data_IF_182042811355
#
_entry.id   IF_182042811355
#
_cell.length_a   1.000
_cell.length_b   1.000
_cell.length_c   1.000
_cell.angle_alpha   90.00
_cell.angle_beta   90.00
_cell.angle_gamma   90.00
#
_symmetry.space_group_name_H-M   'P 1'
#
loop_
_entity.id
_entity.type
_entity.pdbx_description
1 polymer ?
#
# COMPACT_ATOMS: atom_id res chain seq x y z
N UNK A 1 19.56 -30.25 4.94
CA UNK A 1 19.59 -29.05 5.33
C UNK A 1 18.29 -27.92 5.66
N UNK A 2 18.18 -27.46 6.59
CA UNK A 2 16.73 -26.51 6.52
C UNK A 2 16.92 -26.14 4.60
N UNK A 3 15.53 -25.81 4.85
CA UNK A 3 15.32 -24.62 2.73
C UNK A 3 15.76 -23.52 3.46
N UNK A 4 16.36 -22.73 2.62
CA UNK A 4 17.12 -21.76 2.50
C UNK A 4 15.74 -20.97 2.41
N UNK A 5 15.21 -19.62 3.41
CA UNK A 5 14.27 -18.78 3.33
C UNK A 5 14.12 -18.01 2.05
N UNK A 6 13.11 -18.52 0.94
CA UNK A 6 12.94 -18.35 -0.68
C UNK A 6 12.10 -17.36 -0.55
N UNK A 7 12.12 -15.93 0.23
CA UNK A 7 11.21 -14.81 0.40
C UNK A 7 11.73 -13.47 0.28
N UNK A 8 12.80 -13.36 -0.70
CA UNK A 8 13.31 -12.02 -0.77
C UNK A 8 13.55 -12.14 -2.64
N UNK A 9 12.58 -11.17 -2.45
CA UNK A 9 12.49 -11.03 -4.37
C UNK A 9 13.19 -9.80 -4.60
N UNK A 10 14.75 -9.69 -4.59
CA UNK A 10 15.27 -8.94 -4.66
C UNK A 10 14.94 -8.63 -6.22
N UNK A 11 14.38 -7.34 -6.61
CA UNK A 11 14.65 -6.35 -7.54
C UNK A 11 15.25 -6.32 -8.61
N UNK A 12 16.53 -5.87 -7.56
CA UNK A 12 17.86 -5.41 -8.11
C UNK A 12 19.05 -6.51 -8.15
N UNK A 13 20.03 -6.33 -9.07
CA UNK A 13 20.47 -7.58 -9.64
C UNK A 13 22.10 -6.84 -8.56
N UNK A 14 22.19 -5.78 -8.84
CA UNK A 14 23.92 -5.35 -8.74
C UNK A 14 23.74 -4.66 -6.61
N UNK A 15 22.98 -4.09 -6.24
CA UNK A 15 22.59 -3.40 -5.05
C UNK A 15 21.63 -4.10 -3.97
N UNK A 16 21.84 -5.21 -4.21
CA UNK A 16 20.47 -6.10 -2.84
C UNK A 16 20.64 -5.60 -1.32
N UNK A 17 20.10 -6.34 -0.70
CA UNK A 17 20.48 -6.13 1.00
C UNK A 17 21.84 -7.58 1.01
N UNK A 18 22.60 -7.41 1.78
CA UNK A 18 23.73 -8.31 2.07
C UNK A 18 22.84 -10.02 2.67
N UNK A 19 23.18 -10.75 2.16
CA UNK A 19 22.72 -12.14 2.72
C UNK A 19 22.46 -12.16 3.95
N UNK A 20 23.58 -11.89 4.93
CA UNK A 20 23.72 -12.04 6.39
C UNK A 20 22.52 -10.99 7.15
N UNK A 21 22.46 -9.68 6.54
CA UNK A 21 21.32 -8.57 6.47
C UNK A 21 20.25 -9.56 6.46
N UNK A 22 19.94 -9.56 5.62
CA UNK A 22 18.65 -10.34 4.71
C UNK A 22 18.26 -11.17 5.64
N UNK A 23 18.81 -12.44 6.27
CA UNK A 23 18.50 -13.44 7.21
C UNK A 23 18.19 -12.36 8.30
N UNK A 24 19.17 -12.08 8.94
CA UNK A 24 18.41 -11.51 10.37
C UNK A 24 17.41 -10.32 10.28
N UNK A 25 17.00 -9.80 9.08
CA UNK A 25 15.74 -9.10 8.98
C UNK A 25 14.44 -10.10 8.96
N UNK A 26 14.96 -11.32 7.96
CA UNK A 26 13.74 -12.17 7.91
C UNK A 26 13.19 -13.49 9.38
N UNK A 27 14.61 -13.60 10.27
CA UNK A 27 14.02 -13.71 11.47
C UNK A 27 13.34 -12.97 12.34
N UNK A 28 13.27 -11.35 12.45
CA UNK A 28 12.61 -10.48 12.87
C UNK A 28 11.46 -10.48 12.38
N UNK A 29 10.83 -10.59 10.98
CA UNK A 29 9.39 -10.62 10.63
C UNK A 29 9.01 -12.18 11.59
N UNK A 30 9.62 -13.13 11.22
CA UNK A 30 9.00 -14.43 11.75
C UNK A 30 8.87 -14.58 13.57
N UNK A 31 9.56 -13.40 14.31
CA UNK A 31 9.54 -13.64 15.66
C UNK A 31 8.52 -13.01 16.12
N UNK A 32 7.21 -12.25 15.34
CA UNK A 32 6.28 -11.32 15.81
C UNK A 32 5.18 -13.08 16.08
N UNK A 33 5.43 -13.68 16.31
CA UNK A 33 4.47 -15.12 16.71
C UNK A 33 3.42 -15.11 17.97
N UNK A 34 3.97 -14.31 18.52
CA UNK A 34 3.34 -14.60 20.46
C UNK A 34 2.37 -13.18 20.41
N UNK A 35 2.28 -12.06 19.82
CA UNK A 35 1.63 -10.73 20.13
C UNK A 35 0.46 -10.24 19.35
N UNK A 36 0.67 -10.66 17.97
CA UNK A 36 -0.42 -9.75 16.85
C UNK A 36 -2.06 -10.80 16.77
N UNK A 37 -2.86 -9.96 17.95
CA UNK A 37 -4.06 -10.45 17.88
C UNK A 37 -4.57 -9.34 16.12
N UNK A 38 -3.73 -8.73 15.62
CA UNK A 38 -4.59 -7.87 14.95
C UNK A 38 -2.98 -7.25 14.43
N UNK A 39 -3.15 -6.79 12.79
CA UNK A 39 -2.31 -6.41 11.84
C UNK A 39 -2.01 -5.34 12.31
N UNK A 40 -2.52 -4.33 12.55
CA UNK A 40 -1.81 -2.87 13.55
C UNK A 40 -0.77 -3.29 14.45
N UNK A 41 -0.88 -4.44 15.66
CA UNK A 41 -0.29 -5.05 16.66
C UNK A 41 0.98 -5.58 16.21
N UNK A 42 1.13 -6.03 14.88
CA UNK A 42 2.45 -7.07 14.25
C UNK A 42 2.85 -5.68 13.36
N UNK A 43 2.01 -5.01 12.88
CA UNK A 43 3.06 -3.72 12.32
C UNK A 43 3.92 -3.11 13.58
N UNK A 44 3.53 -2.68 14.57
CA UNK A 44 4.00 -1.78 15.77
C UNK A 44 4.85 -3.14 16.42
N UNK A 45 5.18 -4.38 16.71
CA UNK A 45 5.86 -5.57 16.84
C UNK A 45 7.52 -5.24 16.20
N UNK A 46 6.67 -5.11 14.54
CA UNK A 46 7.32 -5.29 13.25
C UNK A 46 8.34 -4.19 14.08
N UNK A 47 8.59 -2.76 13.89
CA UNK A 47 8.61 -1.63 14.17
C UNK A 47 9.73 -1.90 15.36
N UNK A 48 9.65 -2.30 16.07
CA UNK A 48 10.40 -2.38 17.34
C UNK A 48 11.10 -3.36 17.29
N UNK A 49 10.66 -4.58 16.56
CA UNK A 49 12.25 -5.34 16.66
C UNK A 49 12.68 -5.29 15.68
N UNK A 50 12.71 -4.21 14.33
CA UNK A 50 13.90 -3.60 13.30
C UNK A 50 14.30 -2.61 14.01
N UNK A 51 13.87 -2.21 14.73
CA UNK A 51 14.62 -0.84 15.59
C UNK A 51 15.40 -1.31 16.41
N UNK A 52 15.31 -1.90 17.28
CA UNK A 52 16.26 -2.89 17.85
C UNK A 52 17.54 -3.61 17.39
N UNK A 53 16.92 -4.72 16.05
CA UNK A 53 18.15 -4.88 15.67
C UNK A 53 18.94 -4.01 14.83
N UNK A 54 18.33 -2.74 14.46
CA UNK A 54 19.07 -1.87 13.89
C UNK A 54 20.29 -1.24 14.68
N UNK A 55 19.97 -1.08 16.19
CA UNK A 55 20.97 -0.80 17.51
C UNK A 55 21.47 -2.01 17.59
N UNK A 56 21.38 -2.90 17.69
CA UNK A 56 22.32 -3.97 18.00
C UNK A 56 23.04 -4.23 17.02
N UNK A 57 23.36 -3.94 15.94
CA UNK A 57 23.81 -3.70 14.43
C UNK A 57 24.77 -2.44 14.45
N UNK A 58 24.47 -1.68 15.16
CA UNK A 58 25.29 0.00 15.29
C UNK A 58 24.99 0.70 14.61
N UNK A 59 23.70 0.41 14.06
CA UNK A 59 22.68 1.46 13.19
C UNK A 59 22.25 2.69 14.06
N UNK A 60 22.37 3.73 14.02
CA UNK A 60 21.03 5.10 14.68
C UNK A 60 20.18 4.78 14.24
N UNK A 61 18.88 3.88 14.91
CA UNK A 61 17.89 3.51 14.37
C UNK A 61 16.46 4.60 15.23
N UNK A 62 16.04 4.65 14.08
CA UNK A 62 14.24 5.35 14.30
C UNK A 62 13.05 5.04 13.63
N UNK A 63 12.10 4.81 14.70
CA UNK A 63 10.77 4.90 14.24
C UNK A 63 10.60 6.29 13.59
N UNK A 64 9.40 5.78 12.92
CA UNK A 64 8.49 6.94 12.22
C UNK A 64 9.22 8.51 12.16
N UNK A 65 10.37 8.20 10.87
CA UNK A 65 10.89 9.08 10.55
C UNK A 65 10.49 9.76 9.46
N UNK A 66 10.62 11.33 9.32
CA UNK A 66 10.01 12.39 9.10
C UNK A 66 10.49 12.48 7.67
N UNK A 67 10.53 12.20 6.27
CA UNK A 67 10.76 12.70 4.75
C UNK A 67 10.65 14.39 4.62
N UNK A 68 11.69 14.59 4.07
CA UNK A 68 11.58 15.97 3.45
C UNK A 68 9.81 15.82 2.78
N UNK A 69 9.58 17.28 2.04
CA UNK A 69 8.69 17.43 1.21
C UNK A 69 8.58 16.64 0.21
N UNK A 70 8.19 15.06 -0.13
CA UNK A 70 8.20 14.26 -1.50
C UNK A 70 6.75 14.30 -2.32
N UNK A 71 6.07 14.44 -1.70
CA UNK A 71 4.69 13.96 -2.12
C UNK A 71 3.54 15.30 -2.40
N UNK A 72 3.59 16.43 -3.50
CA UNK A 72 2.97 17.23 -3.54
C UNK A 72 3.27 18.49 -2.54
N UNK A 73 4.31 18.62 -1.88
CA UNK A 73 4.49 19.58 -1.14
C UNK A 73 4.68 19.31 0.53
N UNK A 74 3.61 17.41 0.76
CA UNK A 74 3.60 17.07 1.86
C UNK A 74 5.17 15.99 2.46
N UNK A 75 5.00 15.92 3.69
CA UNK A 75 6.19 15.25 4.26
C UNK A 75 5.30 14.13 4.58
N UNK A 76 6.27 12.49 4.22
CA UNK A 76 6.01 11.45 4.69
C UNK A 76 6.87 10.64 5.94
N UNK A 77 6.23 10.00 5.98
CA UNK A 77 6.47 9.25 7.30
C UNK A 77 7.36 7.84 7.11
N UNK A 78 8.51 7.48 7.59
CA UNK A 78 9.03 5.93 7.13
C UNK A 78 8.64 5.55 8.39
N UNK A 79 8.28 4.26 8.45
CA UNK A 79 8.21 3.38 9.46
C UNK A 79 9.47 3.14 10.55
N UNK A 80 10.48 3.04 9.90
CA UNK A 80 11.65 2.40 10.56
C UNK A 80 13.19 2.80 10.05
N UNK A 81 13.78 3.88 10.26
CA UNK A 81 14.68 3.95 9.35
C UNK A 81 16.66 3.57 10.34
N UNK A 82 17.44 2.74 9.64
CA UNK A 82 18.85 2.97 10.16
C UNK A 82 20.14 3.66 9.73
N UNK A 83 20.37 4.37 9.98
CA UNK A 83 21.52 5.27 9.42
C UNK A 83 22.82 4.94 10.16
N UNK A 84 23.72 4.40 9.03
CA UNK A 84 24.93 3.89 9.33
C UNK A 84 25.93 5.11 10.05
N UNK A 85 26.92 5.09 11.00
CA UNK A 85 27.60 6.01 11.14
C UNK A 85 28.91 6.22 10.93
N UNK A 86 29.38 4.77 10.37
CA UNK A 86 30.70 5.01 9.11
C UNK A 86 30.85 4.97 7.70
N UNK A 87 29.00 5.81 7.41
CA UNK A 87 29.17 6.38 5.92
C UNK A 87 28.89 5.08 4.94
N UNK A 88 28.98 3.66 5.25
CA UNK A 88 27.97 2.75 4.99
C UNK A 88 26.65 2.78 4.32
N UNK A 89 26.10 2.25 3.67
CA UNK A 89 24.84 2.73 3.32
C UNK A 89 23.74 2.24 4.48
N UNK A 90 22.98 2.91 5.32
CA UNK A 90 21.37 2.87 5.96
C UNK A 90 20.61 1.91 5.62
N UNK A 91 19.46 1.36 5.72
CA UNK A 91 18.25 0.82 5.74
C UNK A 91 17.20 1.82 5.87
N UNK A 92 16.26 1.91 4.98
CA UNK A 92 14.98 2.46 5.28
C UNK A 92 13.86 1.51 4.78
N UNK A 93 12.62 1.19 5.91
CA UNK A 93 12.05 0.16 5.63
C UNK A 93 10.95 1.03 5.84
N UNK A 94 9.52 0.68 5.22
CA UNK A 94 8.21 0.81 4.43
C UNK A 94 7.77 -0.93 5.42
N UNK A 95 6.52 -0.87 5.86
CA UNK A 95 5.94 -1.98 6.34
C UNK A 95 4.36 -1.81 6.07
N UNK A 96 4.00 -2.61 4.83
CA UNK A 96 2.48 -2.53 4.63
C UNK A 96 1.18 -3.99 4.98
N UNK A 97 0.32 -3.64 5.07
CA UNK A 97 -0.33 -4.92 4.89
C UNK A 97 -1.30 -5.28 3.34
N UNK A 98 -0.93 -4.24 3.13
CA UNK A 98 -1.25 -3.79 1.38
C UNK A 98 -0.24 -3.21 0.44
N UNK A 99 -0.34 -3.40 -1.05
CA UNK A 99 0.69 -2.27 -1.44
C UNK A 99 0.06 -1.03 -1.25
N UNK A 100 0.95 -0.24 -1.36
CA UNK A 100 0.70 1.50 -1.22
C UNK A 100 1.87 2.36 -2.00
N UNK A 101 0.97 2.69 -2.59
CA UNK A 101 1.60 3.94 -3.53
C UNK A 101 2.83 5.14 -3.10
N UNK A 102 2.51 5.53 -1.69
CA UNK A 102 2.95 6.21 -0.96
C UNK A 102 3.97 5.79 -0.09
N UNK A 103 4.53 4.54 0.05
CA UNK A 103 5.59 3.73 0.86
C UNK A 103 6.72 3.81 -0.55
N UNK A 104 6.46 3.24 -1.35
CA UNK A 104 6.77 3.50 -3.00
C UNK A 104 7.62 4.48 -3.27
N UNK A 105 6.93 5.60 -2.65
CA UNK A 105 7.84 6.90 -3.36
C UNK A 105 8.78 7.35 -1.52
N UNK A 106 8.15 7.24 -0.70
CA UNK A 106 9.03 7.67 0.53
C UNK A 106 10.33 7.03 0.23
N UNK A 107 10.21 5.55 0.18
CA UNK A 107 11.56 4.70 0.18
C UNK A 107 12.34 4.61 -1.58
N UNK A 108 11.93 5.54 -2.78
CA UNK A 108 13.04 5.63 -3.51
C UNK A 108 13.41 7.03 -3.27
N UNK A 109 12.89 7.74 -2.53
CA UNK A 109 13.70 8.78 -1.91
C UNK A 109 14.98 8.76 -1.37
N UNK A 110 14.49 7.65 -0.44
CA UNK A 110 16.11 7.31 0.24
C UNK A 110 16.76 6.31 -0.13
N UNK A 111 16.72 6.00 -1.37
CA UNK A 111 17.62 4.58 -2.36
C UNK A 111 18.73 5.23 -2.57
N UNK A 112 19.46 6.53 -2.50
CA UNK A 112 20.43 6.71 -3.07
C UNK A 112 21.30 7.04 -1.25
N UNK A 113 21.01 7.04 -0.41
CA UNK A 113 21.73 6.52 0.75
C UNK A 113 21.56 5.51 1.77
N UNK A 114 20.23 4.91 1.44
CA UNK A 114 19.74 3.75 2.37
C UNK A 114 19.52 2.49 1.57
N UNK A 115 19.41 1.24 1.64
CA UNK A 115 18.64 -0.14 1.22
C UNK A 115 17.58 0.63 1.14
N UNK A 116 16.64 0.26 0.07
CA UNK A 116 15.21 1.04 0.35
C UNK A 116 14.07 -0.62 0.40
N UNK A 117 14.05 -1.08 1.52
CA UNK A 117 13.86 -2.04 1.83
C UNK A 117 11.54 -2.30 2.67
N UNK A 118 10.75 -2.84 1.28
CA UNK A 118 9.65 -2.38 1.53
C UNK A 118 9.39 -4.14 1.75
N UNK A 119 8.67 -4.39 3.28
CA UNK A 119 7.59 -6.01 3.52
C UNK A 119 6.71 -5.32 3.43
N UNK A 120 6.14 -6.39 2.37
CA UNK A 120 4.54 -6.66 2.54
C UNK A 120 3.94 -7.73 2.56
N UNK A 121 3.20 -8.01 4.42
CA UNK A 121 3.44 -8.99 4.80
C UNK A 121 1.36 -9.47 4.91
N UNK A 122 0.52 -8.63 3.77
CA UNK A 122 -0.88 -8.99 3.71
C UNK A 122 -1.10 -9.09 1.82
N UNK A 123 -2.70 -8.52 1.53
CA UNK A 123 -3.00 -8.90 0.36
C UNK A 123 -2.28 -7.97 -0.39
N UNK A 124 -1.44 -8.70 -1.67
CA UNK A 124 -0.72 -7.99 -2.45
C UNK A 124 -1.68 -7.32 -3.44
N UNK A 125 -2.99 -6.66 -3.22
CA UNK A 125 -3.73 -5.94 -3.85
C UNK A 125 -2.71 -4.75 -4.40
N UNK A 126 -2.58 -4.55 -5.17
CA UNK A 126 -2.05 -3.29 -6.44
C UNK A 126 -3.51 -2.27 -6.92
N UNK A 127 -3.77 -1.44 -6.38
CA UNK A 127 -4.33 -0.32 -7.05
C UNK A 127 -3.89 0.62 -7.98
N UNK A 128 -2.66 0.23 -8.30
CA UNK A 128 -1.72 0.98 -9.32
C UNK A 128 -0.59 0.09 -10.19
N UNK A 129 -0.34 0.58 -11.83
CA UNK A 129 0.10 -0.33 -12.19
C UNK A 129 1.95 -0.98 -11.80
N UNK A 130 2.44 -1.97 -12.17
CA UNK A 130 3.51 -1.93 -11.54
C UNK A 130 4.62 -0.91 -12.20
N UNK A 131 4.65 -1.06 -13.43
CA UNK A 131 5.52 0.02 -14.49
C UNK A 131 5.19 1.57 -13.92
N UNK A 132 4.17 2.28 -13.76
CA UNK A 132 4.18 3.37 -12.73
C UNK A 132 5.03 3.85 -11.48
N UNK A 133 6.06 2.70 -10.88
CA UNK A 133 6.91 2.98 -10.09
C UNK A 133 7.92 2.29 -10.55
N UNK A 134 9.16 2.51 -10.27
CA UNK A 134 10.74 1.87 -10.36
C UNK A 134 10.79 0.92 -8.93
N UNK A 135 9.81 0.07 -9.17
CA UNK A 135 9.88 -1.16 -7.93
C UNK A 135 11.10 -1.73 -8.20
N UNK A 136 11.73 -1.89 -9.45
CA UNK A 136 13.17 -2.34 -9.42
C UNK A 136 13.93 -1.98 -8.69
N UNK A 137 13.99 -0.78 -8.19
CA UNK A 137 15.04 -0.13 -7.64
C UNK A 137 14.65 -0.30 -5.98
N UNK A 138 13.15 -1.17 -5.07
CA UNK A 138 13.31 -1.69 -4.12
C UNK A 138 13.87 -2.77 -3.66
N UNK A 139 13.88 -2.86 -2.48
CA UNK A 139 14.21 -4.31 -1.99
C UNK A 139 12.86 -4.79 -1.31
N UNK A 140 12.08 -5.42 -1.91
CA UNK A 140 10.57 -6.31 -2.17
C UNK A 140 10.75 -7.08 -1.17
N UNK A 141 10.45 -7.77 0.12
CA UNK A 141 10.00 -8.63 0.85
C UNK A 141 8.56 -9.04 1.24
N UNK A 142 8.44 -9.98 0.94
CA UNK A 142 6.78 -10.78 0.84
C UNK A 142 6.57 -12.03 1.59
N UNK A 143 6.87 -11.81 3.09
CA UNK A 143 6.90 -12.90 3.85
C UNK A 143 5.57 -14.24 3.71
N UNK A 144 6.31 -15.11 3.89
CA UNK A 144 5.50 -16.55 3.92
C UNK A 144 4.06 -16.29 4.80
N UNK A 145 2.65 -15.35 4.62
CA UNK A 145 1.69 -15.60 5.46
C UNK A 145 1.18 -16.81 6.00
N UNK A 146 1.63 -17.99 4.94
CA UNK A 146 1.14 -19.20 6.53
C UNK A 146 1.93 -19.34 7.56
N UNK A 147 3.11 -18.85 7.73
CA UNK A 147 4.32 -18.58 8.84
C UNK A 147 3.76 -17.11 9.64
N UNK A 148 2.99 -16.65 9.65
CA UNK A 148 2.39 -15.20 9.85
C UNK A 148 1.21 -15.43 10.90
N UNK A 149 1.02 -15.17 12.24
CA UNK A 149 -0.40 -14.98 13.01
C UNK A 149 -1.31 -14.93 11.85
N UNK A 150 -2.21 -16.04 12.32
CA UNK A 150 -3.56 -15.84 11.41
C UNK A 150 -4.59 -14.62 11.31
N UNK A 151 -4.35 -13.73 12.54
CA UNK A 151 -5.14 -12.43 11.93
C UNK A 151 -4.44 -11.22 11.59
N UNK A 152 -2.63 -11.55 11.51
CA UNK A 152 -1.61 -11.00 10.49
C UNK A 152 -2.06 -10.91 8.64
N UNK A 153 -2.37 -11.78 8.03
CA UNK A 153 -3.07 -12.00 6.84
C UNK A 153 -4.35 -11.53 6.67
N UNK A 154 -3.81 -10.29 5.89
CA UNK A 154 -5.10 -9.41 5.12
C UNK A 154 -6.19 -10.60 5.24
N UNK A 155 -7.20 -10.13 5.64
CA UNK A 155 -8.05 -10.93 5.36
C UNK A 155 -8.38 -10.69 3.48
N UNK A 156 -9.06 -11.55 2.74
CA UNK A 156 -8.87 -11.43 1.53
C UNK A 156 -10.21 -10.19 0.78
N UNK A 157 -9.46 -9.49 0.49
CA UNK A 157 -9.57 -7.89 0.24
C UNK A 157 -10.19 -7.89 -0.87
N UNK A 158 -9.95 -8.80 -1.82
CA UNK A 158 -10.44 -8.77 -3.46
C UNK A 158 -12.34 -9.39 -3.25
N UNK A 159 -12.86 -9.82 -2.81
CA UNK A 159 -14.29 -10.40 -2.70
C UNK A 159 -15.05 -9.15 -1.72
N UNK A 160 -14.65 -8.89 -0.75
CA UNK A 160 -15.06 -7.74 -0.29
C UNK A 160 -15.38 -6.47 -1.10
N UNK A 161 -13.85 -6.01 -1.81
CA UNK A 161 -13.74 -4.88 -2.91
C UNK A 161 -14.74 -5.09 -3.58
N UNK A 162 -14.74 -6.55 -4.39
CA UNK A 162 -15.14 -6.78 -5.62
C UNK A 162 -16.70 -6.77 -5.19
N UNK A 163 -17.50 -7.23 -4.09
CA UNK A 163 -18.67 -6.83 -3.63
C UNK A 163 -19.17 -5.07 -3.29
N UNK A 164 -18.33 -4.43 -2.79
CA UNK A 164 -18.16 -2.89 -2.53
C UNK A 164 -18.19 -2.27 -3.90
N UNK A 165 -17.53 -2.67 -4.85
CA UNK A 165 -17.51 -1.77 -6.45
C UNK A 165 -18.64 -2.74 -7.05
N UNK A 166 -19.56 -3.64 -7.22
CA UNK A 166 -20.67 -4.14 -7.18
C UNK A 166 -21.86 -3.31 -6.93
N UNK A 167 -21.94 -3.19 -5.44
CA UNK A 167 -22.75 -2.16 -4.87
C UNK A 167 -22.84 -0.91 -4.99
N UNK A 168 -21.46 -0.21 -5.36
CA UNK A 168 -21.61 1.49 -5.82
C UNK A 168 -21.90 1.29 -7.16
N UNK A 169 -21.79 0.06 -8.41
CA UNK A 169 -22.22 0.20 -9.68
C UNK A 169 -23.72 0.41 -9.56
N UNK A 170 -24.53 -0.31 -8.85
CA UNK A 170 -25.75 -0.60 -8.77
C UNK A 170 -26.42 0.76 -8.64
N UNK A 171 -25.57 1.46 -7.30
CA UNK A 171 -26.17 2.93 -6.42
C UNK A 171 -25.83 3.87 -7.91
N UNK A 172 -25.47 4.08 -9.06
CA UNK A 172 -24.95 5.00 -9.58
C UNK A 172 -25.57 4.37 -10.75
N UNK A 173 -26.30 3.68 -11.47
CA UNK A 173 -27.34 3.28 -12.20
C UNK A 173 -28.23 3.59 -12.12
N UNK A 174 -28.94 3.32 -10.61
CA UNK A 174 -30.16 3.67 -10.21
C UNK A 174 -30.38 5.46 -10.27
N UNK A 175 -29.37 5.97 -9.50
CA UNK A 175 -28.90 7.64 -9.57
C UNK A 175 -29.33 8.07 -11.41
N UNK A 176 -28.57 7.31 -12.03
CA UNK A 176 -28.89 7.71 -13.50
C UNK A 176 -30.17 7.41 -13.87
N UNK A 177 -30.70 6.63 -13.75
CA UNK A 177 -32.34 5.71 -13.99
C UNK A 177 -33.74 7.29 -13.48
N UNK A 178 -32.85 7.75 -12.45
CA UNK A 178 -33.86 8.42 -11.36
C UNK A 178 -33.36 10.19 -12.51
N UNK A 179 -32.28 9.80 -12.74
CA UNK A 179 -31.79 11.48 -13.27
C UNK A 179 -32.58 11.44 -14.68
N UNK A 180 -32.56 10.79 -15.42
CA UNK A 180 -33.43 10.33 -16.96
C UNK A 180 -34.84 10.72 -16.64
N UNK A 181 -35.45 9.85 -15.80
CA UNK A 181 -36.58 9.96 -15.64
C UNK A 181 -36.77 11.35 -15.19
N UNK A 182 -36.17 12.22 -14.55
CA UNK A 182 -37.01 13.67 -13.88
C UNK A 182 -36.99 14.42 -14.65
N UNK A 183 -35.62 14.38 -15.79
CA UNK A 183 -35.54 14.81 -17.14
C UNK A 183 -36.42 14.67 -18.00
N UNK A 184 -36.90 13.75 -17.97
CA UNK A 184 -38.31 13.22 -19.16
C UNK A 184 -39.37 13.99 -18.75
N UNK A 185 -39.81 13.66 -17.36
CA UNK A 185 -40.83 14.37 -16.75
C UNK A 185 -41.07 16.27 -16.92
N UNK A 186 -39.96 16.64 -16.60
CA UNK A 186 -39.72 17.99 -16.93
C UNK A 186 -39.46 18.59 -18.40
N UNK A 187 -39.00 17.54 -19.15
CA UNK A 187 -39.59 18.10 -21.00
C UNK A 187 -40.66 18.07 -21.21
N UNK A 188 -41.45 16.65 -20.17
CA UNK A 188 -43.29 16.97 -20.27
C UNK A 188 -43.77 17.82 -20.19
N UNK A 189 -43.27 18.12 -19.09
CA UNK A 189 -43.80 19.61 -18.48
C UNK A 189 -43.66 20.98 -19.22
N UNK A 190 -42.41 21.13 -19.94
CA UNK A 190 -42.28 22.22 -20.19
C UNK A 190 -42.61 22.27 -21.98
N UNK A 191 -42.94 21.54 -22.33
CA UNK A 191 -44.21 21.06 -23.65
C UNK A 191 -45.11 22.07 -23.74
N UNK A 192 -45.17 23.58 -24.87
CA UNK A 192 -46.10 24.51 -24.91
C UNK A 192 -47.51 24.07 -25.09
N UNK A 193 -48.65 24.28 -24.75
CA UNK A 193 -49.88 24.11 -25.09
C UNK A 193 -50.07 24.06 -26.43
N UNK A 194 -50.66 22.84 -27.15
CA UNK A 194 -50.38 22.99 -29.07
C UNK A 194 -51.37 24.84 -28.97
N UNK A 195 -50.90 25.64 -29.59
CA UNK A 195 -51.91 26.64 -30.05
C UNK A 195 -53.07 25.96 -30.85
N UNK A 196 -54.10 26.27 -30.84
CA UNK A 196 -55.02 26.16 -31.21
C UNK A 196 -55.55 26.84 -32.57
N UNK A 197 -55.14 25.67 -33.62
CA UNK A 197 -55.42 26.69 -35.52
C UNK A 197 -57.35 26.86 -34.92
N UNK A 198 -56.81 27.96 -34.83
CA UNK A 198 -58.10 28.80 -35.52
C UNK A 198 -58.62 28.58 -37.11
N UNK A 199 -59.16 27.73 -37.15
CA UNK A 199 -59.89 27.16 -38.44
C UNK A 199 -61.04 28.15 -38.49
N UNK A 200 -61.22 28.78 -39.46
CA UNK A 200 -61.98 29.81 -39.80
C UNK A 200 -63.55 29.37 -40.08
N UNK A 201 -65.06 30.19 -39.77
CA UNK A 201 -65.79 30.31 -41.00
C UNK A 201 -66.53 31.14 -40.05
N UNK A 202 -67.65 32.21 -40.76
CA UNK A 202 -68.07 32.57 -42.01
C UNK A 202 -67.99 34.17 -42.17
#
# INVERSE_FOLDING_TARGET
MPPTPNTLHATRQDDGLPPDLAALIDAEIYACERVATHPTQYHYELQDRLQALGERLGYISKLEYWTPAILDGRRGQLDVVWTARDGRRGVAFELDASWRRRSIVKLLHMAATHYPVWIVYGDPYMTFAPEDYALDRLILIEPDLARLPPLCRARPGRERLEAYRLEQRALKAERRLAEAAARREAEETSKPAPEAKEEGRA
#
